data_IF_142763539621
#
_entry.id   IF_142763539621
#
_cell.length_a   1.000
_cell.length_b   1.000
_cell.length_c   1.000
_cell.angle_alpha   90.00
_cell.angle_beta   90.00
_cell.angle_gamma   90.00
#
_symmetry.space_group_name_H-M   'P 1'
#
loop_
_entity.id
_entity.type
_entity.pdbx_description
1 polymer ?
#
# COMPACT_ATOMS: atom_id res chain seq x y z
N UNK A 1 78.51 25.23 8.57
CA UNK A 1 78.12 25.71 7.41
C UNK A 1 76.43 24.82 7.24
N UNK A 2 75.58 25.53 7.71
CA UNK A 2 74.29 24.70 7.35
C UNK A 2 73.59 25.63 5.86
N UNK A 3 73.26 25.14 5.46
CA UNK A 3 72.54 25.82 3.80
C UNK A 3 71.36 25.84 4.39
N UNK A 4 70.89 26.68 4.71
CA UNK A 4 69.39 26.71 4.78
C UNK A 4 68.56 27.16 2.88
N UNK A 5 67.74 26.07 2.69
CA UNK A 5 67.14 25.96 0.83
C UNK A 5 66.17 26.92 0.67
N UNK A 6 66.37 27.87 1.05
CA UNK A 6 64.54 28.53 0.71
C UNK A 6 64.14 28.78 -0.61
N UNK A 7 63.18 28.12 -0.99
CA UNK A 7 62.96 27.93 -2.51
C UNK A 7 62.17 28.80 -2.73
N UNK A 8 62.20 29.86 -3.77
CA UNK A 8 61.62 31.23 -3.84
C UNK A 8 60.56 30.77 -5.03
N UNK A 9 59.22 30.98 -4.22
CA UNK A 9 58.04 30.68 -5.56
C UNK A 9 57.40 32.36 -5.93
N UNK A 10 57.75 32.25 -7.57
CA UNK A 10 57.62 33.47 -7.63
C UNK A 10 56.03 33.05 -8.49
N UNK A 11 55.45 33.85 -8.58
CA UNK A 11 54.03 34.48 -8.59
C UNK A 11 53.01 34.97 -7.37
N UNK A 12 51.52 35.39 -7.90
CA UNK A 12 50.84 36.09 -6.74
C UNK A 12 50.32 35.16 -5.74
N UNK A 13 50.76 34.11 -6.04
CA UNK A 13 50.29 32.87 -5.39
C UNK A 13 50.98 32.73 -3.97
N UNK A 14 50.19 33.81 -2.51
CA UNK A 14 51.19 33.70 -1.14
C UNK A 14 51.27 31.65 -1.15
N UNK A 15 52.55 31.87 -0.64
CA UNK A 15 52.87 30.19 0.09
C UNK A 15 51.95 30.11 1.20
N UNK A 16 51.53 28.84 1.06
CA UNK A 16 51.27 28.31 2.20
C UNK A 16 51.84 27.79 2.86
N UNK A 17 52.57 28.82 4.53
CA UNK A 17 53.57 28.34 5.24
C UNK A 17 52.71 26.59 5.55
N UNK A 18 53.38 25.96 5.74
CA UNK A 18 53.69 24.72 6.15
C UNK A 18 53.69 24.58 7.70
N UNK A 19 52.64 24.28 8.22
CA UNK A 19 52.03 24.80 9.56
C UNK A 19 52.98 24.35 10.46
N UNK A 20 53.48 24.93 11.38
CA UNK A 20 54.30 24.88 12.41
C UNK A 20 54.47 25.88 13.76
N UNK A 21 54.40 27.45 13.01
CA UNK A 21 54.87 28.73 13.92
C UNK A 21 53.67 29.67 14.12
N UNK A 22 52.80 29.08 13.76
CA UNK A 22 51.56 30.42 14.66
C UNK A 22 49.99 30.42 14.10
N UNK A 23 49.28 29.51 15.09
CA UNK A 23 47.78 29.72 14.71
C UNK A 23 47.11 31.12 15.99
N UNK A 24 46.94 31.85 14.89
CA UNK A 24 46.05 33.39 15.40
C UNK A 24 45.05 32.87 16.61
N UNK A 25 44.49 32.03 16.35
CA UNK A 25 43.32 31.44 17.13
C UNK A 25 43.52 30.40 18.41
N UNK A 26 44.93 30.29 18.31
CA UNK A 26 45.40 29.04 19.94
C UNK A 26 46.26 30.24 20.75
N UNK A 27 47.12 31.29 20.53
CA UNK A 27 47.48 32.58 21.14
C UNK A 27 46.53 33.62 21.95
N UNK A 28 46.20 33.80 21.21
CA UNK A 28 44.56 35.12 20.84
C UNK A 28 43.73 34.83 21.87
N UNK A 29 43.37 35.12 23.26
CA UNK A 29 42.31 34.16 24.02
C UNK A 29 40.63 34.76 23.66
N UNK A 30 40.76 35.71 23.05
CA UNK A 30 39.44 36.66 22.96
C UNK A 30 39.10 36.43 20.87
N UNK A 31 40.19 35.98 20.52
CA UNK A 31 40.30 35.19 19.17
C UNK A 31 39.44 33.71 19.19
N UNK A 32 40.02 33.02 20.22
CA UNK A 32 39.71 31.46 20.40
C UNK A 32 38.42 31.22 21.26
N UNK A 33 37.92 32.44 22.32
CA UNK A 33 36.50 32.07 22.48
C UNK A 33 35.49 32.97 21.11
N UNK A 34 35.57 33.60 20.60
CA UNK A 34 34.88 33.96 19.04
C UNK A 34 34.72 32.37 18.28
N UNK A 35 35.91 31.97 18.37
CA UNK A 35 35.47 31.06 17.35
C UNK A 35 34.70 29.89 18.24
N UNK A 36 34.71 29.72 19.33
CA UNK A 36 34.17 28.75 20.16
C UNK A 36 32.68 28.78 20.32
N UNK A 37 32.24 30.21 20.36
CA UNK A 37 30.78 31.43 20.74
C UNK A 37 30.15 30.63 19.36
N UNK A 38 30.93 30.84 17.76
CA UNK A 38 30.64 30.49 16.84
C UNK A 38 30.13 29.29 16.51
N UNK A 39 31.16 28.31 17.12
CA UNK A 39 30.55 27.44 16.80
C UNK A 39 29.58 26.44 17.37
N UNK A 40 29.50 27.09 18.92
CA UNK A 40 28.79 26.95 19.89
C UNK A 40 27.15 27.11 19.40
N UNK A 41 26.97 28.40 18.76
CA UNK A 41 25.55 28.90 18.30
C UNK A 41 25.00 27.82 16.85
N UNK A 42 26.36 27.17 15.88
CA UNK A 42 26.04 26.48 15.13
C UNK A 42 25.44 24.82 15.62
N UNK A 43 26.38 24.85 16.64
CA UNK A 43 25.64 23.63 17.28
C UNK A 43 24.36 23.36 17.88
N UNK A 44 23.83 24.48 18.65
CA UNK A 44 23.05 24.60 19.34
C UNK A 44 21.60 24.64 18.27
N UNK A 45 22.47 25.13 16.80
CA UNK A 45 20.82 25.62 16.08
C UNK A 45 20.66 24.52 15.67
N UNK A 46 21.75 23.48 15.43
CA UNK A 46 21.43 21.70 14.75
C UNK A 46 20.76 21.38 15.73
N UNK A 47 20.73 21.11 16.75
CA UNK A 47 20.17 20.91 17.94
C UNK A 47 18.75 20.64 18.21
N UNK A 48 18.44 22.37 17.98
CA UNK A 48 17.21 23.10 18.24
C UNK A 48 16.61 22.37 16.94
N UNK A 49 17.19 22.50 15.91
CA UNK A 49 16.40 22.13 14.41
C UNK A 49 16.07 20.01 14.68
N UNK A 50 16.75 19.66 14.93
CA UNK A 50 17.09 18.05 15.02
C UNK A 50 15.62 18.19 16.23
N UNK A 51 15.17 18.80 17.34
CA UNK A 51 14.03 18.15 17.76
C UNK A 51 13.43 18.84 17.83
N UNK A 52 12.71 19.77 16.65
CA UNK A 52 11.79 20.61 16.24
C UNK A 52 11.52 19.41 14.79
N UNK A 53 12.26 18.98 14.09
CA UNK A 53 12.49 17.54 12.89
C UNK A 53 11.51 16.69 14.06
N UNK A 54 12.08 15.83 14.74
CA UNK A 54 11.30 14.59 15.72
C UNK A 54 9.91 15.09 16.23
N UNK A 55 10.13 16.85 16.50
CA UNK A 55 8.51 17.20 17.14
C UNK A 55 7.51 17.23 15.68
N UNK A 56 8.00 17.64 14.95
CA UNK A 56 6.80 17.73 13.34
C UNK A 56 6.96 16.50 13.16
N UNK A 57 7.64 15.18 13.23
CA UNK A 57 7.19 13.80 12.81
C UNK A 57 5.96 13.06 14.00
N UNK A 58 6.55 13.46 14.93
CA UNK A 58 5.54 13.31 15.84
C UNK A 58 4.27 13.63 15.84
N UNK A 59 3.68 15.11 15.42
CA UNK A 59 2.79 15.37 14.91
C UNK A 59 2.59 15.13 14.05
N UNK A 60 2.64 14.86 12.89
CA UNK A 60 2.39 14.23 11.40
C UNK A 60 1.77 13.37 11.80
N UNK A 61 2.66 11.95 12.54
CA UNK A 61 1.67 10.45 12.78
C UNK A 61 0.94 11.33 13.71
N UNK A 62 0.82 12.32 14.76
CA UNK A 62 -1.08 12.06 15.40
C UNK A 62 -1.82 12.67 14.80
N UNK A 63 -2.09 13.32 13.33
CA UNK A 63 -2.96 14.32 12.44
C UNK A 63 -3.21 12.90 11.27
N UNK A 64 -1.97 11.74 11.10
CA UNK A 64 -2.70 10.17 10.78
C UNK A 64 -3.91 10.30 11.29
N UNK A 65 -3.37 9.34 12.52
CA UNK A 65 -3.98 8.70 13.78
C UNK A 65 -5.31 9.10 13.71
N UNK A 66 -5.64 10.02 13.22
CA UNK A 66 -6.92 11.12 13.47
C UNK A 66 -7.85 10.65 11.62
N UNK A 67 -6.99 10.75 10.99
CA UNK A 67 -7.75 10.40 9.83
C UNK A 67 -7.96 9.09 9.54
N UNK A 68 -6.99 8.16 10.30
CA UNK A 68 -6.77 6.73 10.25
C UNK A 68 -8.24 6.07 10.74
N UNK A 69 -8.41 6.78 12.40
CA UNK A 69 -10.11 6.67 12.60
C UNK A 69 -10.94 6.44 11.55
N UNK A 70 -11.26 7.51 11.00
CA UNK A 70 -12.18 7.60 10.21
C UNK A 70 -12.05 6.59 9.18
N UNK A 71 -10.78 6.34 8.62
CA UNK A 71 -10.73 5.57 7.37
C UNK A 71 -10.81 4.26 8.05
N UNK A 72 -10.29 3.67 9.60
CA UNK A 72 -10.67 2.07 9.85
C UNK A 72 -12.19 1.96 10.14
N UNK A 73 -13.25 3.03 10.70
CA UNK A 73 -14.59 3.06 10.89
C UNK A 73 -15.14 2.69 9.21
N UNK A 74 -15.02 3.76 8.35
CA UNK A 74 -15.42 3.49 6.62
C UNK A 74 -15.13 2.14 6.36
N UNK A 75 -13.88 1.67 6.56
CA UNK A 75 -13.24 0.14 6.23
C UNK A 75 -13.89 -0.96 6.94
N UNK A 76 -13.85 -0.49 8.51
CA UNK A 76 -15.26 -1.80 9.40
C UNK A 76 -16.98 -1.55 8.58
N UNK A 77 -17.03 -0.63 8.39
CA UNK A 77 -18.59 -0.56 8.27
C UNK A 77 -18.40 -1.09 6.69
N UNK A 78 -17.54 -0.76 5.51
CA UNK A 78 -17.55 -1.14 4.43
C UNK A 78 -17.86 -3.43 4.54
N UNK A 79 -17.00 -3.79 5.32
CA UNK A 79 -16.73 -5.13 5.89
C UNK A 79 -17.84 -5.63 6.15
N UNK A 80 -18.68 -4.41 7.38
CA UNK A 80 -20.05 -5.15 7.32
C UNK A 80 -21.36 -5.36 6.53
N UNK A 81 -21.05 -4.57 6.21
CA UNK A 81 -21.78 -4.73 4.13
C UNK A 81 -21.47 -5.60 3.71
N UNK A 82 -20.32 -5.91 3.62
CA UNK A 82 -20.09 -7.24 2.59
C UNK A 82 -20.26 -8.42 2.93
N UNK A 83 -20.05 -8.33 4.50
CA UNK A 83 -20.43 -9.93 5.29
C UNK A 83 -22.18 -10.21 5.53
N UNK A 84 -22.76 -8.87 5.30
CA UNK A 84 -24.60 -8.73 5.16
C UNK A 84 -24.64 -9.43 3.94
N UNK A 85 -23.99 -8.94 2.64
CA UNK A 85 -24.83 -9.55 1.72
C UNK A 85 -24.40 -11.09 1.20
N UNK A 86 -22.68 -11.38 1.54
CA UNK A 86 -22.65 -12.58 1.51
C UNK A 86 -23.37 -13.34 1.95
N UNK A 87 -23.89 -13.22 3.34
CA UNK A 87 -24.71 -13.85 4.39
C UNK A 87 -26.17 -14.06 3.48
N UNK A 88 -26.63 -13.14 3.16
CA UNK A 88 -28.04 -13.14 2.33
C UNK A 88 -27.92 -13.72 1.07
N UNK A 89 -26.88 -13.64 0.24
CA UNK A 89 -26.97 -14.64 -0.76
C UNK A 89 -26.78 -16.04 -0.40
N UNK A 90 -25.53 -16.52 0.87
CA UNK A 90 -25.84 -18.14 1.28
C UNK A 90 -27.00 -18.57 2.19
N UNK A 91 -27.98 -17.49 2.43
CA UNK A 91 -29.46 -18.02 2.95
C UNK A 91 -30.27 -17.82 1.79
N UNK A 92 -30.27 -17.00 0.61
CA UNK A 92 -30.71 -17.52 -0.51
C UNK A 92 -30.91 -18.69 -1.14
N UNK A 93 -29.61 -18.66 -0.90
CA UNK A 93 -28.93 -20.24 -2.08
C UNK A 93 -29.81 -21.50 -0.95
N UNK A 94 -30.14 -21.35 0.40
CA UNK A 94 -30.32 -22.42 0.90
C UNK A 94 -31.93 -22.64 0.90
N UNK A 95 -32.84 -20.96 0.68
CA UNK A 95 -34.14 -20.83 0.36
C UNK A 95 -34.42 -21.60 -0.73
N UNK A 96 -33.40 -21.01 -1.79
CA UNK A 96 -33.80 -21.74 -3.43
C UNK A 96 -33.51 -23.85 -3.11
N UNK A 97 -32.56 -23.99 -2.56
CA UNK A 97 -32.23 -25.26 -2.16
C UNK A 97 -33.46 -26.40 -1.73
N UNK A 98 -34.33 -25.01 -0.12
CA UNK A 98 -35.81 -26.04 -0.06
C UNK A 98 -36.27 -25.92 -0.30
N UNK A 99 -36.61 -24.73 -1.56
CA UNK A 99 -37.69 -24.68 -2.33
C UNK A 99 -37.55 -25.35 -3.26
N UNK A 100 -36.69 -25.95 -4.01
CA UNK A 100 -36.58 -26.73 -5.25
C UNK A 100 -36.40 -28.69 -4.06
N UNK A 101 -36.41 -28.48 -2.75
CA UNK A 101 -36.29 -29.73 -2.13
C UNK A 101 -37.72 -30.40 -2.49
N UNK A 102 -37.24 -31.95 -3.05
CA UNK A 102 -39.03 -32.27 -3.48
C UNK A 102 -39.89 -32.47 -1.89
N UNK A 103 -39.25 -32.41 -1.15
CA UNK A 103 -39.90 -32.61 0.31
C UNK A 103 -41.44 -31.39 0.05
N UNK A 104 -40.67 -30.04 -0.26
CA UNK A 104 -41.74 -28.83 0.24
C UNK A 104 -42.10 -28.90 -1.57
N UNK A 105 -42.02 -29.36 -2.60
CA UNK A 105 -42.63 -29.77 -3.51
C UNK A 105 -43.90 -30.52 -3.65
N UNK A 106 -43.58 -31.81 -2.80
CA UNK A 106 -44.75 -32.84 -2.41
C UNK A 106 -45.43 -32.16 -1.57
N UNK A 107 -44.88 -30.95 -0.07
CA UNK A 107 -46.18 -30.70 0.59
C UNK A 107 -46.92 -29.65 0.10
N UNK A 108 -46.55 -28.59 -0.96
CA UNK A 108 -47.35 -28.07 -1.47
C UNK A 108 -48.08 -28.99 -2.67
N UNK A 109 -48.10 -29.76 -3.38
CA UNK A 109 -48.68 -30.75 -4.19
C UNK A 109 -50.00 -31.90 -3.42
N UNK A 110 -49.25 -31.94 -2.38
CA UNK A 110 -50.39 -32.75 -1.48
C UNK A 110 -51.52 -31.57 -0.77
N UNK A 111 -51.18 -31.02 0.00
CA UNK A 111 -51.80 -30.08 0.68
C UNK A 111 -52.77 -28.62 -0.07
N UNK A 112 -51.72 -28.06 -0.53
CA UNK A 112 -52.63 -26.82 -1.69
C UNK A 112 -53.01 -27.68 -3.14
N UNK A 113 -52.85 -28.43 -3.71
CA UNK A 113 -53.17 -28.85 -4.88
C UNK A 113 -53.62 -30.56 -5.16
N UNK A 114 -54.00 -30.69 -3.37
CA UNK A 114 -54.53 -31.92 -3.46
C UNK A 114 -54.30 -33.20 -4.28
N UNK A 115 -53.05 -32.84 -4.61
CA UNK A 115 -52.09 -34.23 -5.56
C UNK A 115 -51.79 -35.01 -4.95
N UNK A 116 -52.17 -36.73 -4.74
CA UNK A 116 -51.61 -37.64 -4.39
C UNK A 116 -50.76 -38.52 -5.79
N UNK A 117 -50.06 -39.11 -4.76
CA UNK A 117 -48.80 -40.34 -5.44
C UNK A 117 -50.09 -40.65 -6.19
N UNK A 118 -49.44 -41.15 -7.80
CA UNK A 118 -50.40 -42.24 -9.08
C UNK A 118 -49.81 -43.85 -8.32
N UNK A 119 -50.99 -44.67 -8.64
CA UNK A 119 -50.57 -46.19 -8.14
C UNK A 119 -49.87 -46.73 -9.86
N UNK A 120 -49.31 -47.66 -9.42
CA UNK A 120 -48.11 -48.41 -10.44
C UNK A 120 -48.89 -48.71 -11.67
N UNK A 121 -50.25 -48.49 -11.80
CA UNK A 121 -50.85 -49.03 -13.43
C UNK A 121 -50.96 -47.66 -13.95
N UNK A 122 -50.67 -46.53 -13.30
CA UNK A 122 -51.30 -45.10 -13.86
C UNK A 122 -50.19 -44.17 -14.33
N UNK A 123 -48.66 -44.96 -14.31
CA UNK A 123 -47.58 -44.57 -15.12
C UNK A 123 -47.61 -45.18 -16.54
N UNK A 124 -47.07 -43.88 -17.05
CA UNK A 124 -46.70 -44.18 -18.25
C UNK A 124 -44.95 -43.50 -18.81
N UNK A 125 -44.25 -44.49 -19.40
CA UNK A 125 -43.14 -43.55 -19.64
C UNK A 125 -42.75 -43.02 -21.00
N UNK A 126 -42.15 -41.94 -21.37
CA UNK A 126 -42.10 -41.34 -22.74
C UNK A 126 -40.32 -41.37 -22.38
N UNK A 127 -39.88 -41.31 -23.39
CA UNK A 127 -38.21 -41.16 -24.12
C UNK A 127 -38.63 -39.59 -24.44
N UNK A 128 -37.39 -38.39 -23.84
CA UNK A 128 -37.37 -37.25 -23.75
C UNK A 128 -36.53 -37.44 -24.95
N UNK A 129 -36.03 -36.67 -25.84
CA UNK A 129 -34.77 -36.74 -26.79
C UNK A 129 -34.05 -34.83 -26.32
N UNK A 130 -32.48 -35.29 -25.68
CA UNK A 130 -31.94 -34.93 -24.88
C UNK A 130 -31.32 -33.96 -26.20
N UNK A 131 -31.93 -32.52 -25.95
CA UNK A 131 -30.99 -31.61 -26.74
C UNK A 131 -29.72 -31.00 -25.68
N UNK A 132 -28.62 -31.01 -26.12
CA UNK A 132 -27.63 -30.79 -25.11
C UNK A 132 -27.64 -29.26 -25.49
N UNK A 133 -28.22 -28.20 -24.67
CA UNK A 133 -27.89 -27.01 -24.76
C UNK A 133 -26.68 -26.65 -23.80
N UNK A 134 -25.91 -26.52 -24.60
CA UNK A 134 -24.56 -25.98 -23.76
C UNK A 134 -24.53 -24.87 -23.93
N UNK A 135 -24.77 -23.84 -23.00
CA UNK A 135 -24.97 -22.56 -22.97
C UNK A 135 -23.37 -22.23 -22.91
N UNK A 136 -22.04 -22.26 -23.69
CA UNK A 136 -20.91 -21.57 -23.27
C UNK A 136 -20.78 -20.35 -22.58
N UNK A 137 -20.65 -19.77 -21.67
CA UNK A 137 -20.85 -18.84 -21.11
C UNK A 137 -19.26 -18.35 -21.52
N UNK A 138 -19.17 -17.26 -22.58
CA UNK A 138 -17.80 -16.77 -22.97
C UNK A 138 -16.97 -16.02 -21.76
N UNK A 139 -16.19 -16.30 -21.23
CA UNK A 139 -15.53 -15.68 -19.86
C UNK A 139 -15.13 -13.91 -20.48
N UNK A 140 -15.63 -12.99 -20.87
CA UNK A 140 -14.94 -11.59 -21.70
C UNK A 140 -13.92 -11.86 -19.91
N UNK A 141 -12.73 -12.15 -20.35
CA UNK A 141 -11.04 -11.69 -19.90
C UNK A 141 -11.67 -9.88 -19.44
N UNK A 142 -11.51 -9.76 -18.02
CA UNK A 142 -11.45 -8.57 -17.66
C UNK A 142 -10.02 -7.78 -18.09
N UNK A 143 -10.61 -6.27 -18.37
CA UNK A 143 -10.22 -5.16 -19.32
C UNK A 143 -8.79 -4.96 -18.42
N UNK A 144 -9.09 -5.03 -16.89
CA UNK A 144 -7.98 -5.20 -15.90
C UNK A 144 -6.51 -5.84 -16.22
N UNK A 145 -6.70 -7.33 -16.83
CA UNK A 145 -5.64 -7.81 -16.51
C UNK A 145 -4.53 -7.25 -17.82
N UNK A 146 -5.31 -6.98 -19.20
CA UNK A 146 -4.72 -5.70 -20.09
C UNK A 146 -4.17 -4.84 -19.80
N UNK A 147 -5.08 -3.79 -19.11
CA UNK A 147 -4.45 -2.50 -18.55
C UNK A 147 -2.76 -3.06 -17.42
N UNK A 148 -2.85 -3.74 -16.84
CA UNK A 148 -1.94 -4.54 -15.83
C UNK A 148 -0.31 -5.19 -16.50
N UNK A 149 -0.85 -5.74 -17.86
CA UNK A 149 0.11 -5.73 -19.39
C UNK A 149 0.86 -4.88 -19.69
N UNK A 150 0.15 -3.48 -20.07
CA UNK A 150 0.26 -2.66 -20.29
C UNK A 150 1.07 -1.69 -20.10
N UNK A 151 0.76 -1.66 -18.23
CA UNK A 151 1.45 -0.60 -17.44
C UNK A 151 2.81 -1.70 -17.60
N UNK A 152 2.69 -2.50 -17.28
CA UNK A 152 4.02 -3.71 -16.89
C UNK A 152 5.13 -3.52 -18.21
N UNK A 153 4.29 -3.20 -19.19
CA UNK A 153 5.70 -3.10 -20.44
C UNK A 153 6.01 -1.69 -20.27
N UNK A 154 5.29 -0.88 -20.29
CA UNK A 154 5.79 0.97 -19.89
C UNK A 154 6.89 0.80 -18.73
N UNK A 155 6.61 0.67 -18.28
CA UNK A 155 7.74 0.51 -16.63
C UNK A 155 8.83 -0.42 -16.84
N UNK A 156 8.75 -1.33 -17.64
CA UNK A 156 9.89 -1.87 -18.48
C UNK A 156 11.09 -1.42 -19.72
N UNK A 157 10.07 -0.61 -20.30
CA UNK A 157 10.55 0.67 -20.85
C UNK A 157 11.27 1.73 -20.23
N UNK A 158 10.60 2.20 -18.95
CA UNK A 158 11.32 3.15 -18.46
C UNK A 158 12.64 3.02 -17.51
N UNK A 159 12.51 1.19 -17.25
CA UNK A 159 13.46 1.23 -16.53
C UNK A 159 14.69 0.88 -17.26
N UNK A 160 14.88 0.32 -18.79
CA UNK A 160 16.11 0.24 -19.37
C UNK A 160 16.52 1.79 -19.95
N UNK A 161 15.87 2.83 -19.69
CA UNK A 161 16.65 4.35 -20.02
C UNK A 161 17.40 4.19 -18.82
N UNK A 162 17.27 3.80 -17.99
CA UNK A 162 18.21 4.40 -16.84
C UNK A 162 19.00 3.19 -16.38
N UNK A 163 19.48 2.23 -17.13
CA UNK A 163 20.55 1.17 -17.00
C UNK A 163 21.41 1.59 -18.62
#
# INVERSE_FOLDING_TARGET
MASNNIKYVYGSVAEKIENDVYDPYEENVVLKSKKIARNNKKIKTKITFCIITIFCMCAMTMFKYAQISQLSYDNSKLTKQYLEIQNNNQLLAIEIQNAKSLKNIREVAENKLHMHKPNKSQIVYIEVPKEDVIKTCNKKESKLITFIGDAKAGFKELLSIFS
#
